data_IF_651368466911
#
_entry.id   IF_651368466911
#
_cell.length_a   1.000
_cell.length_b   1.000
_cell.length_c   1.000
_cell.angle_alpha   90.00
_cell.angle_beta   90.00
_cell.angle_gamma   90.00
#
_symmetry.space_group_name_H-M   'P 1'
#
loop_
_entity.id
_entity.type
_entity.pdbx_description
1 polymer ?
#
# COMPACT_ATOMS: atom_id res chain seq x y z
N UNK A 1 -19.51 -35.97 5.99
CA UNK A 1 -18.77 -34.31 4.95
C UNK A 1 -19.09 -33.64 6.35
N UNK A 2 -20.10 -33.08 7.61
CA UNK A 2 -19.79 -32.13 8.08
C UNK A 2 -18.70 -31.96 9.49
N UNK A 3 -18.24 -33.76 9.51
CA UNK A 3 -17.17 -33.27 9.85
C UNK A 3 -15.69 -33.12 9.55
N UNK A 4 -15.87 -33.64 8.38
CA UNK A 4 -14.55 -33.54 7.90
C UNK A 4 -14.45 -31.47 7.11
N UNK A 5 -15.31 -31.20 7.43
CA UNK A 5 -15.93 -29.21 7.35
C UNK A 5 -15.58 -28.76 8.11
N UNK A 6 -15.74 -28.73 9.17
CA UNK A 6 -15.25 -28.72 10.58
C UNK A 6 -13.50 -28.89 11.04
N UNK A 7 -13.25 -30.06 10.62
CA UNK A 7 -11.91 -30.08 11.07
C UNK A 7 -10.80 -29.10 9.70
N UNK A 8 -11.63 -29.58 9.14
CA UNK A 8 -10.43 -28.51 7.49
C UNK A 8 -10.80 -27.05 8.01
N UNK A 9 -11.45 -26.39 8.30
CA UNK A 9 -12.11 -24.93 9.20
C UNK A 9 -11.05 -24.54 10.22
N UNK A 10 -10.83 -25.64 11.45
CA UNK A 10 -10.19 -25.46 12.36
C UNK A 10 -8.43 -25.30 12.28
N UNK A 11 -8.00 -26.29 10.70
CA UNK A 11 -6.72 -26.11 10.85
C UNK A 11 -6.61 -24.89 10.01
N UNK A 12 -7.29 -24.72 8.88
CA UNK A 12 -7.13 -23.66 8.38
C UNK A 12 -6.76 -21.71 9.43
N UNK A 13 -8.20 -22.02 10.26
CA UNK A 13 -7.67 -20.81 11.44
C UNK A 13 -6.23 -21.01 12.02
N UNK A 14 -5.78 -22.32 12.30
CA UNK A 14 -4.28 -22.68 13.35
C UNK A 14 -3.31 -22.18 12.27
N UNK A 15 -3.09 -22.24 11.15
CA UNK A 15 -2.16 -22.18 10.06
C UNK A 15 -2.45 -19.81 10.02
N UNK A 16 -3.93 -19.62 10.03
CA UNK A 16 -3.42 -17.92 9.85
C UNK A 16 -3.03 -17.65 11.04
N UNK A 17 -3.77 -18.76 12.28
CA UNK A 17 -3.22 -17.52 13.94
C UNK A 17 -1.64 -17.62 13.91
N UNK A 18 -1.27 -18.90 13.34
CA UNK A 18 0.40 -19.01 13.39
C UNK A 18 1.34 -17.66 12.61
N UNK A 19 0.81 -17.79 11.41
CA UNK A 19 1.00 -17.17 10.86
C UNK A 19 1.48 -15.21 11.25
N UNK A 20 -0.03 -15.28 11.63
CA UNK A 20 0.23 -13.71 12.38
C UNK A 20 1.08 -13.37 13.81
N UNK A 21 0.97 -14.59 14.49
CA UNK A 21 1.91 -15.00 15.68
C UNK A 21 3.48 -14.56 15.23
N UNK A 22 3.67 -14.87 14.03
CA UNK A 22 5.20 -14.37 13.40
C UNK A 22 5.54 -13.25 13.14
N UNK A 23 4.69 -13.13 12.14
CA UNK A 23 4.32 -11.76 11.64
C UNK A 23 4.04 -10.42 12.31
N UNK A 24 3.24 -10.51 13.28
CA UNK A 24 2.87 -9.32 14.19
C UNK A 24 3.86 -9.48 15.78
N UNK A 25 5.16 -10.14 15.09
CA UNK A 25 6.49 -10.00 16.51
C UNK A 25 7.76 -9.06 15.24
N UNK A 26 7.50 -9.11 13.99
CA UNK A 26 8.57 -8.88 13.50
C UNK A 26 9.05 -7.24 13.94
N UNK A 27 10.34 -6.87 14.35
CA UNK A 27 10.79 -5.88 13.90
C UNK A 27 12.25 -5.63 13.84
N UNK A 28 13.02 -4.31 13.28
CA UNK A 28 14.29 -4.33 12.53
C UNK A 28 15.31 -5.44 13.76
N UNK A 29 15.08 -5.24 14.85
CA UNK A 29 15.96 -6.36 15.59
C UNK A 29 15.97 -8.09 15.66
N UNK A 30 14.74 -8.18 14.99
CA UNK A 30 14.47 -9.51 15.67
C UNK A 30 14.02 -9.87 13.96
N UNK A 31 14.25 -9.64 12.64
CA UNK A 31 13.81 -9.67 11.35
C UNK A 31 14.25 -10.70 10.81
N UNK A 32 15.68 -10.96 10.94
CA UNK A 32 16.19 -12.02 10.07
C UNK A 32 15.97 -13.55 10.45
N UNK A 33 16.07 -13.54 12.28
CA UNK A 33 15.42 -14.46 13.13
C UNK A 33 13.99 -15.01 12.49
N UNK A 34 12.84 -14.07 12.62
CA UNK A 34 11.49 -14.39 12.16
C UNK A 34 11.16 -14.22 10.90
N UNK A 35 12.02 -13.93 9.95
CA UNK A 35 11.84 -13.59 8.42
C UNK A 35 11.93 -15.32 8.40
N UNK A 36 13.79 -16.40 8.79
CA UNK A 36 13.81 -17.77 8.68
C UNK A 36 12.52 -18.39 9.04
N UNK A 37 12.09 -18.19 10.17
CA UNK A 37 11.32 -19.20 11.18
C UNK A 37 9.96 -18.89 10.32
N UNK A 38 9.30 -17.45 10.10
CA UNK A 38 8.42 -17.68 8.73
C UNK A 38 7.99 -18.49 7.38
N UNK A 39 9.27 -18.37 6.91
CA UNK A 39 9.88 -18.85 5.60
C UNK A 39 9.79 -20.35 5.81
N UNK A 40 9.98 -21.03 6.55
CA UNK A 40 10.27 -22.36 6.88
C UNK A 40 9.06 -22.92 7.25
N UNK A 41 8.11 -21.84 8.47
CA UNK A 41 6.74 -22.27 8.06
C UNK A 41 6.35 -22.68 7.25
N UNK A 42 6.14 -21.63 6.23
CA UNK A 42 5.43 -21.18 5.18
C UNK A 42 5.71 -22.67 4.20
N UNK A 43 7.30 -22.82 4.07
CA UNK A 43 7.60 -24.41 3.40
C UNK A 43 6.95 -25.34 3.74
N UNK A 44 6.72 -25.91 4.88
CA UNK A 44 6.08 -26.74 5.39
C UNK A 44 5.09 -27.41 5.31
N UNK A 45 3.98 -25.94 5.06
CA UNK A 45 2.37 -25.82 4.90
C UNK A 45 2.49 -26.03 3.45
N UNK A 46 3.86 -25.59 2.56
CA UNK A 46 3.12 -25.52 0.78
C UNK A 46 3.66 -27.02 0.67
N UNK A 47 4.66 -27.55 0.93
CA UNK A 47 5.50 -29.14 0.48
C UNK A 47 4.86 -30.00 1.42
N UNK A 48 3.76 -30.24 2.41
CA UNK A 48 2.68 -30.72 2.77
C UNK A 48 1.87 -31.72 1.53
N UNK A 49 1.93 -31.86 0.64
CA UNK A 49 0.94 -32.68 -0.14
C UNK A 49 -0.14 -33.17 0.54
N UNK A 50 0.21 -33.95 1.91
CA UNK A 50 -1.02 -35.05 2.33
C UNK A 50 -2.06 -33.92 2.95
N UNK A 51 -1.75 -32.95 3.24
CA UNK A 51 -2.48 -31.60 3.81
C UNK A 51 -3.36 -30.93 2.66
N UNK A 52 -2.78 -30.50 1.53
CA UNK A 52 -3.03 -29.51 0.94
C UNK A 52 -4.92 -29.76 0.08
N UNK A 53 -5.21 -31.16 0.25
CA UNK A 53 -6.86 -31.18 0.25
C UNK A 53 -7.57 -30.41 1.47
N UNK A 54 -6.83 -30.10 2.25
CA UNK A 54 -7.49 -29.64 3.94
C UNK A 54 -7.33 -28.44 3.75
N UNK A 55 -6.66 -27.89 3.41
CA UNK A 55 -5.63 -26.62 3.32
C UNK A 55 -6.26 -25.62 1.91
N UNK A 56 -6.63 -24.58 1.88
CA UNK A 56 -6.54 -23.55 0.63
C UNK A 56 -5.37 -22.34 0.56
N UNK A 57 -4.48 -23.05 -0.19
CA UNK A 57 -2.98 -22.59 -0.15
C UNK A 57 -3.19 -21.15 -0.87
N UNK A 58 -4.16 -20.97 -1.50
CA UNK A 58 -4.10 -19.28 -2.09
C UNK A 58 -5.22 -18.73 -1.32
N UNK A 59 -5.89 -18.97 -0.51
CA UNK A 59 -6.27 -18.28 0.55
C UNK A 59 -5.66 -17.41 1.91
N UNK A 60 -4.76 -18.84 2.22
CA UNK A 60 -3.38 -18.26 2.75
C UNK A 60 -2.26 -17.30 2.09
N UNK A 61 -2.41 -17.25 0.81
CA UNK A 61 -1.21 -16.81 0.28
C UNK A 61 -2.01 -15.01 0.21
N UNK A 62 -3.22 -15.53 -0.04
CA UNK A 62 -4.09 -14.05 -0.08
C UNK A 62 -4.10 -12.90 1.23
N UNK A 63 -3.88 -13.99 2.64
CA UNK A 63 -3.97 -13.76 3.82
C UNK A 63 -2.37 -12.75 3.87
N UNK A 64 -1.18 -13.91 3.65
CA UNK A 64 -0.07 -13.25 3.80
C UNK A 64 -0.11 -11.83 3.59
N UNK A 65 -0.39 -12.17 1.73
CA UNK A 65 0.26 -10.62 1.14
C UNK A 65 -0.72 -9.39 1.66
N UNK A 66 -2.22 -9.65 2.13
CA UNK A 66 -2.82 -8.67 2.51
C UNK A 66 -2.28 -8.40 3.91
N UNK A 67 -1.60 -8.82 4.57
CA UNK A 67 -0.98 -8.90 5.89
C UNK A 67 0.28 -7.94 5.66
N UNK A 68 1.34 -8.23 4.83
CA UNK A 68 2.62 -7.87 4.58
C UNK A 68 1.90 -6.57 3.84
N UNK A 69 1.33 -6.05 3.03
CA UNK A 69 0.80 -4.89 2.40
C UNK A 69 0.09 -3.81 3.36
N UNK A 70 -0.29 -4.03 4.16
CA UNK A 70 -1.38 -3.16 5.19
C UNK A 70 -1.81 -2.70 6.42
N UNK A 71 -0.65 -3.75 6.93
CA UNK A 71 -1.05 -3.74 8.42
C UNK A 71 0.03 -3.01 9.18
N UNK A 72 1.13 -2.33 8.45
CA UNK A 72 2.20 -1.75 9.56
C UNK A 72 2.64 -0.93 8.49
N UNK A 73 2.63 0.74 8.61
CA UNK A 73 3.59 1.73 7.45
C UNK A 73 5.21 1.33 8.43
N UNK A 74 5.27 1.19 9.35
CA UNK A 74 6.86 1.24 9.44
C UNK A 74 7.49 0.29 9.11
N UNK A 75 7.16 -0.69 8.70
CA UNK A 75 8.36 -2.36 8.59
C UNK A 75 7.87 -2.65 6.73
N UNK A 76 7.38 -1.48 6.29
CA UNK A 76 6.92 -2.10 4.57
C UNK A 76 8.48 -2.20 4.06
N UNK A 77 9.43 -2.24 4.59
CA UNK A 77 10.93 -2.22 3.92
C UNK A 77 11.15 -3.48 4.74
N UNK A 78 10.78 -3.48 5.70
CA UNK A 78 11.36 -5.57 5.85
C UNK A 78 9.72 -6.60 5.37
N UNK A 79 8.81 -5.83 4.79
CA UNK A 79 7.40 -6.91 4.15
C UNK A 79 7.89 -6.85 2.61
N UNK A 80 8.17 -5.85 2.27
CA UNK A 80 9.07 -6.47 0.48
C UNK A 80 10.06 -7.16 0.37
N UNK A 81 10.92 -7.00 1.25
CA UNK A 81 11.88 -8.35 1.01
C UNK A 81 11.18 -9.58 1.72
N UNK A 82 10.09 -9.43 2.80
CA UNK A 82 9.58 -10.80 2.84
C UNK A 82 9.05 -11.28 1.55
N UNK A 83 8.30 -10.61 0.95
CA UNK A 83 7.43 -10.97 -0.64
C UNK A 83 8.53 -11.08 -1.34
N UNK A 84 9.88 -11.07 -1.05
CA UNK A 84 10.49 -11.32 -2.05
C UNK A 84 11.01 -12.47 -2.36
N UNK A 85 11.16 -12.93 -1.18
CA UNK A 85 11.69 -14.56 -0.68
C UNK A 85 10.27 -15.10 -0.83
N UNK A 86 9.42 -14.59 -0.67
CA UNK A 86 8.20 -15.45 -0.59
C UNK A 86 7.78 -16.09 -2.15
N UNK A 87 8.18 -14.81 -3.01
CA UNK A 87 7.67 -15.23 -4.38
C UNK A 87 8.96 -16.64 -5.28
N UNK A 88 10.08 -16.58 -4.60
CA UNK A 88 11.27 -17.14 -4.73
C UNK A 88 10.81 -18.88 -4.24
N UNK A 89 9.77 -18.47 -3.20
CA UNK A 89 9.19 -20.17 -2.92
C UNK A 89 7.77 -20.37 -3.83
N UNK A 90 7.66 -19.28 -4.04
CA UNK A 90 5.92 -19.38 -4.82
C UNK A 90 5.93 -18.67 -5.63
N UNK A 91 5.54 -18.50 -7.34
CA UNK A 91 5.42 -17.91 -7.62
C UNK A 91 4.00 -16.95 -7.95
N UNK A 92 2.73 -17.65 -7.48
CA UNK A 92 1.98 -16.77 -6.98
C UNK A 92 1.32 -15.61 -6.37
N UNK A 93 2.42 -15.49 -5.56
CA UNK A 93 2.71 -14.26 -5.02
C UNK A 93 3.33 -13.01 -6.03
N UNK A 94 3.66 -14.01 -7.17
CA UNK A 94 3.82 -12.87 -7.99
C UNK A 94 2.48 -12.14 -8.71
N UNK A 95 1.92 -13.02 -9.14
CA UNK A 95 0.56 -12.99 -9.68
C UNK A 95 -0.57 -12.30 -8.90
N UNK A 96 -0.32 -12.06 -7.35
CA UNK A 96 -1.22 -11.99 -5.91
C UNK A 96 -0.66 -10.31 -6.50
N UNK A 97 0.91 -9.93 -6.26
CA UNK A 97 1.49 -8.72 -6.31
C UNK A 97 0.80 -8.14 -7.81
N UNK A 98 0.19 -8.42 -8.82
CA UNK A 98 0.16 -7.85 -10.09
C UNK A 98 -1.13 -7.68 -10.08
N UNK A 99 -1.85 -8.42 -9.77
CA UNK A 99 -3.51 -8.16 -9.22
C UNK A 99 -3.80 -7.24 -8.38
N UNK A 100 -2.88 -6.95 -7.80
CA UNK A 100 -3.23 -5.82 -6.90
C UNK A 100 -2.07 -4.27 -7.62
N UNK A 101 -1.97 -4.17 -8.54
CA UNK A 101 -1.33 -2.96 -9.09
C UNK A 101 -2.51 -2.17 -9.93
N UNK A 102 -3.69 -2.76 -9.86
CA UNK A 102 -4.84 -2.10 -10.28
C UNK A 102 -5.46 -1.29 -9.55
N UNK A 103 -5.51 -1.66 -8.32
CA UNK A 103 -5.47 -0.98 -7.08
C UNK A 103 -4.64 0.53 -6.80
N UNK A 104 -3.49 0.32 -7.03
CA UNK A 104 -2.25 0.79 -6.67
C UNK A 104 -2.49 2.33 -8.08
N UNK A 105 -2.62 1.68 -9.29
CA UNK A 105 -3.29 2.62 -9.98
C UNK A 105 -4.38 3.78 -10.09
N UNK A 106 -5.32 3.19 -8.93
CA UNK A 106 -6.34 3.83 -8.73
C UNK A 106 -6.85 4.42 -7.54
N UNK A 107 -5.99 4.14 -6.72
CA UNK A 107 -5.89 4.68 -5.19
C UNK A 107 -6.62 6.02 -5.13
N UNK A 108 -6.51 6.84 -5.73
CA UNK A 108 -7.16 7.94 -5.52
C UNK A 108 -8.81 7.97 -5.56
N UNK A 109 -9.53 6.94 -6.01
CA UNK A 109 -10.95 6.37 -6.49
C UNK A 109 -11.26 6.06 -4.99
N UNK A 110 -10.32 5.83 -4.21
CA UNK A 110 -10.26 4.70 -3.09
C UNK A 110 -10.21 5.89 -1.53
N UNK A 111 -9.81 7.44 -1.82
CA UNK A 111 -9.53 7.65 -0.54
C UNK A 111 -11.21 8.68 -0.29
N UNK A 112 -11.20 8.15 1.38
CA UNK A 112 -12.63 8.62 1.88
C UNK A 112 -12.68 10.30 2.40
N UNK A 113 -13.15 10.96 2.51
CA UNK A 113 -13.08 12.45 2.86
C UNK A 113 -14.12 12.63 4.32
N UNK A 114 -13.41 12.71 5.19
CA UNK A 114 -14.50 13.22 6.12
C UNK A 114 -15.42 14.46 5.83
N UNK A 115 -16.28 14.19 6.77
CA UNK A 115 -17.35 15.62 6.83
C UNK A 115 -18.02 15.98 7.87
N UNK A 116 -18.53 17.68 8.14
CA UNK A 116 -18.55 18.03 9.83
C UNK A 116 -19.99 17.21 10.07
N UNK A 117 -20.44 15.83 9.17
CA UNK A 117 -21.86 15.44 10.06
C UNK A 117 -21.17 13.85 10.53
N UNK A 118 -19.89 13.66 10.62
CA UNK A 118 -19.12 11.94 11.06
C UNK A 118 -19.42 11.94 12.37
N UNK A 119 -19.23 11.25 12.78
CA UNK A 119 -19.30 11.13 14.30
C UNK A 119 -17.83 10.76 14.43
N UNK A 120 -17.13 10.69 15.57
CA UNK A 120 -15.90 10.54 16.16
C UNK A 120 -15.70 8.65 15.74
N UNK A 121 -16.68 8.24 15.60
CA UNK A 121 -16.21 6.78 15.21
C UNK A 121 -15.81 6.74 13.71
N UNK A 122 -16.73 7.28 13.03
CA UNK A 122 -17.13 7.05 11.53
C UNK A 122 -15.88 8.16 11.12
N UNK A 123 -15.01 9.41 11.23
CA UNK A 123 -13.98 9.90 11.26
C UNK A 123 -12.53 8.88 11.67
N UNK A 124 -12.64 8.14 12.47
CA UNK A 124 -12.01 7.19 13.13
C UNK A 124 -11.78 6.13 11.94
N UNK A 125 -12.61 5.52 11.87
CA UNK A 125 -12.68 4.53 10.66
C UNK A 125 -12.58 5.05 9.02
N UNK A 126 -12.61 6.35 8.49
CA UNK A 126 -12.22 6.74 7.49
C UNK A 126 -10.71 6.61 7.61
N UNK A 127 -10.00 7.73 8.45
CA UNK A 127 -8.68 8.05 8.74
C UNK A 127 -8.04 6.72 8.46
N UNK A 128 -8.60 5.28 9.34
CA UNK A 128 -7.79 3.76 9.21
C UNK A 128 -7.98 3.26 7.45
N UNK A 129 -9.32 3.87 7.30
CA UNK A 129 -9.17 3.48 5.90
C UNK A 129 -8.30 4.09 5.10
N UNK A 130 -7.86 5.27 5.12
CA UNK A 130 -6.88 5.85 4.06
C UNK A 130 -5.41 5.86 4.43
N UNK A 131 -5.19 5.53 5.80
CA UNK A 131 -4.10 4.83 6.36
C UNK A 131 -3.28 3.70 5.40
N UNK A 132 -4.45 2.65 5.92
CA UNK A 132 -4.28 1.45 4.89
C UNK A 132 -3.91 2.04 3.19
N UNK A 133 -4.46 2.78 2.62
CA UNK A 133 -3.89 3.09 1.27
C UNK A 133 -2.74 3.68 1.24
N UNK A 134 -2.61 4.10 2.59
CA UNK A 134 -0.90 4.85 2.37
C UNK A 134 0.21 3.67 2.73
N UNK A 135 0.19 2.64 3.59
CA UNK A 135 0.31 1.26 3.79
C UNK A 135 0.97 0.94 2.43
N UNK A 136 0.06 0.70 1.34
CA UNK A 136 -0.15 0.16 0.08
C UNK A 136 1.13 0.35 -0.96
N UNK A 137 0.87 2.30 -1.08
CA UNK A 137 1.91 3.05 -1.62
C UNK A 137 3.07 3.37 -1.06
N UNK A 138 3.56 2.87 0.21
CA UNK A 138 4.91 2.64 0.60
C UNK A 138 5.12 1.27 0.78
N UNK A 139 4.43 0.26 0.63
CA UNK A 139 4.64 -0.85 0.06
C UNK A 139 5.42 -0.89 -1.62
N UNK A 140 4.56 -0.77 -2.06
CA UNK A 140 4.89 -0.61 -3.85
C UNK A 140 6.25 0.16 -3.78
N UNK A 141 6.52 1.57 -3.34
CA UNK A 141 7.78 2.25 -3.38
C UNK A 141 8.60 1.32 -3.00
N UNK A 142 8.41 0.74 -1.68
CA UNK A 142 9.78 -0.65 -0.90
C UNK A 142 9.95 -1.53 -2.40
N UNK A 143 8.98 -2.41 -2.67
CA UNK A 143 8.75 -3.16 -3.91
C UNK A 143 9.53 -2.84 -5.07
N UNK A 144 9.71 -1.67 -5.41
CA UNK A 144 11.07 -0.85 -6.48
C UNK A 144 11.89 -0.67 -6.06
N UNK A 145 12.16 -0.57 -4.85
CA UNK A 145 13.60 -0.35 -4.47
C UNK A 145 14.36 -1.87 -4.20
N UNK A 146 13.86 -2.87 -4.21
CA UNK A 146 14.56 -3.74 -4.48
C UNK A 146 14.08 -4.46 -5.67
N UNK A 147 13.75 -4.04 -6.76
CA UNK A 147 13.30 -4.57 -8.13
C UNK A 147 12.54 -5.43 -8.11
N UNK A 148 11.74 -5.33 -7.49
CA UNK A 148 10.33 -6.21 -7.54
C UNK A 148 9.17 -5.64 -8.92
N UNK A 149 9.24 -4.67 -9.18
CA UNK A 149 8.64 -3.62 -9.37
C UNK A 149 9.07 -2.69 -10.31
N UNK A 150 9.02 -2.63 -11.63
CA UNK A 150 9.73 -1.36 -12.46
C UNK A 150 9.48 0.29 -12.13
N UNK A 151 10.05 0.97 -12.28
CA UNK A 151 9.63 2.14 -11.83
C UNK A 151 8.58 3.17 -12.74
N UNK A 152 8.37 2.29 -13.88
CA UNK A 152 7.29 3.22 -14.47
C UNK A 152 5.87 3.05 -14.37
N UNK A 153 5.52 1.64 -13.06
CA UNK A 153 4.32 1.44 -11.96
C UNK A 153 4.40 2.73 -10.95
N UNK A 154 5.60 3.13 -10.70
CA UNK A 154 5.47 4.11 -9.66
C UNK A 154 5.11 5.31 -10.50
N UNK A 155 5.51 5.52 -11.57
CA UNK A 155 5.18 7.30 -12.33
C UNK A 155 4.40 6.88 -12.83
N UNK A 156 3.07 6.14 -13.18
CA UNK A 156 1.84 6.23 -13.88
C UNK A 156 1.33 6.22 -12.85
N UNK A 157 0.98 5.78 -11.82
CA UNK A 157 0.55 5.38 -10.32
C UNK A 157 0.28 7.27 -9.64
N UNK A 158 1.03 7.81 -10.11
CA UNK A 158 1.76 9.17 -9.34
C UNK A 158 1.15 10.35 -10.83
N UNK A 159 1.40 9.92 -12.05
CA UNK A 159 0.68 10.49 -12.88
C UNK A 159 -0.98 10.80 -12.78
N UNK A 160 -1.83 9.71 -12.67
CA UNK A 160 -2.76 9.27 -11.96
C UNK A 160 -3.27 10.27 -11.19
N UNK A 161 -2.56 10.22 -10.29
CA UNK A 161 -3.28 10.99 -8.64
C UNK A 161 -3.12 12.62 -9.00
N UNK A 162 -1.64 12.96 -10.03
CA UNK A 162 -1.57 14.66 -10.18
C UNK A 162 -1.98 15.01 -10.91
N UNK A 163 -2.71 14.36 -12.08
CA UNK A 163 -4.14 14.66 -13.19
C UNK A 163 -5.00 14.65 -12.32
N UNK A 164 -5.62 13.69 -11.33
CA UNK A 164 -6.93 14.14 -10.42
C UNK A 164 -6.55 15.13 -9.37
N UNK A 165 -5.90 15.35 -9.06
CA UNK A 165 -5.42 16.51 -8.44
C UNK A 165 -5.77 17.97 -8.92
N UNK A 166 -4.96 17.87 -10.45
CA UNK A 166 -5.16 19.11 -11.16
C UNK A 166 -6.62 19.36 -11.39
N UNK A 167 -7.44 18.10 -12.21
CA UNK A 167 -8.79 18.23 -12.58
C UNK A 167 -9.59 19.07 -11.50
N UNK A 168 -9.45 18.21 -9.82
CA UNK A 168 -10.01 18.53 -8.79
C UNK A 168 -9.58 20.23 -8.16
N UNK A 169 -9.17 20.81 -8.42
CA UNK A 169 -8.53 21.85 -7.65
C UNK A 169 -9.46 22.91 -8.28
N UNK A 170 -9.90 22.72 -9.88
CA UNK A 170 -11.23 23.75 -10.36
C UNK A 170 -12.55 23.60 -10.14
N UNK A 171 -12.72 22.69 -9.27
CA UNK A 171 -14.14 22.33 -8.94
C UNK A 171 -14.82 22.54 -7.60
N UNK A 172 -15.68 23.27 -6.93
CA UNK A 172 -16.15 23.54 -5.90
C UNK A 172 -16.26 22.10 -4.82
N UNK A 173 -16.00 22.40 -3.56
CA UNK A 173 -16.08 21.35 -2.70
C UNK A 173 -15.03 19.90 -2.43
N UNK A 174 -13.61 20.28 -3.03
CA UNK A 174 -12.70 19.24 -3.61
C UNK A 174 -11.56 19.65 -2.51
N UNK A 175 -11.54 20.76 -1.52
CA UNK A 175 -10.45 21.14 -0.86
C UNK A 175 -10.00 19.91 -0.26
N UNK A 176 -10.22 19.45 0.63
CA UNK A 176 -9.96 18.09 1.78
C UNK A 176 -9.53 16.98 0.78
N UNK A 177 -10.24 17.17 -0.43
CA UNK A 177 -10.25 15.56 -0.91
C UNK A 177 -8.92 16.24 -1.72
N UNK A 178 -8.45 17.41 -1.84
CA UNK A 178 -7.01 17.51 -2.68
C UNK A 178 -6.02 17.65 -2.06
N UNK A 179 -6.29 17.95 -0.50
CA UNK A 179 -5.12 17.71 0.47
C UNK A 179 -5.12 15.75 0.85
N UNK A 180 -6.02 15.34 1.47
CA UNK A 180 -5.61 14.11 1.01
C UNK A 180 -4.85 13.94 0.08
N UNK A 181 -5.05 13.70 -1.64
CA UNK A 181 -4.48 13.51 -2.75
C UNK A 181 -2.95 13.84 -2.63
N UNK A 182 -2.85 15.47 -2.49
CA UNK A 182 -1.50 15.46 -2.06
C UNK A 182 -0.64 15.21 -0.93
N UNK A 183 -1.08 14.17 0.15
CA UNK A 183 -0.44 13.32 1.30
C UNK A 183 0.09 12.50 0.21
N UNK A 184 -0.98 11.70 -0.43
CA UNK A 184 -0.25 10.21 -1.22
C UNK A 184 0.99 11.00 -2.11
N UNK A 185 0.75 12.16 -3.18
CA UNK A 185 1.72 12.66 -3.64
C UNK A 185 3.30 12.53 -3.14
N UNK A 186 2.86 13.23 -1.95
CA UNK A 186 4.52 13.66 -0.98
C UNK A 186 4.62 12.18 -0.67
N UNK A 187 4.16 11.58 0.21
CA UNK A 187 4.45 9.77 0.33
C UNK A 187 5.30 8.79 -0.73
N UNK A 188 4.74 8.98 -1.80
CA UNK A 188 5.51 8.35 -2.88
C UNK A 188 6.60 8.98 -3.52
N UNK A 189 6.59 10.54 -3.07
CA UNK A 189 7.84 11.36 -4.48
C UNK A 189 8.93 11.91 -3.19
N UNK A 190 8.37 11.58 -2.04
CA UNK A 190 9.53 11.60 -0.91
C UNK A 190 10.55 10.76 -0.79
N UNK A 191 10.19 9.42 -1.48
CA UNK A 191 11.18 8.26 -1.52
C UNK A 191 11.46 7.67 -3.02
N UNK A 192 11.10 8.55 -3.77
CA UNK A 192 11.83 8.47 -5.41
C UNK A 192 12.40 9.65 -5.84
N UNK A 193 13.23 9.17 -7.10
CA UNK A 193 13.38 10.75 -7.37
C UNK A 193 12.72 11.06 -8.66
N UNK A 194 11.82 11.86 -8.67
CA UNK A 194 11.21 12.12 -10.16
C UNK A 194 12.52 12.21 -11.42
N UNK A 195 12.02 11.46 -12.32
CA UNK A 195 12.65 11.69 -13.84
C UNK A 195 11.42 11.83 -15.30
N UNK A 196 10.25 12.03 -14.74
CA UNK A 196 9.40 12.22 -15.52
C UNK A 196 8.89 13.76 -15.68
N UNK A 197 9.14 14.66 -17.09
CA UNK A 197 9.21 15.69 -17.00
C UNK A 197 7.51 16.35 -17.04
N UNK A 198 6.36 15.42 -17.79
CA UNK A 198 5.64 16.06 -16.96
C UNK A 198 4.55 16.27 -15.85
N UNK A 199 5.37 15.16 -15.05
CA UNK A 199 5.42 15.22 -13.61
C UNK A 199 6.23 16.33 -12.51
N UNK A 200 7.21 16.29 -13.39
CA UNK A 200 7.83 17.60 -12.71
C UNK A 200 7.29 19.19 -13.17
N UNK A 201 7.07 19.47 -14.19
CA UNK A 201 6.52 20.51 -14.72
C UNK A 201 5.02 20.90 -13.87
N UNK A 202 4.34 19.61 -13.46
CA UNK A 202 2.76 19.66 -13.18
C UNK A 202 3.61 19.96 -11.48
N UNK A 203 4.47 19.32 -10.89
CA UNK A 203 4.69 19.98 -9.18
C UNK A 203 5.15 21.40 -9.27
N UNK A 204 5.96 21.84 -9.99
CA UNK A 204 6.28 23.36 -10.74
C UNK A 204 5.30 23.85 -10.46
N UNK A 205 4.04 23.69 -11.56
CA UNK A 205 2.84 24.62 -11.39
C UNK A 205 2.15 24.85 -10.65
N UNK A 206 1.78 23.72 -9.44
CA UNK A 206 0.85 23.80 -8.31
C UNK A 206 1.70 24.36 -7.12
N UNK A 207 3.10 24.19 -7.14
CA UNK A 207 4.35 24.76 -6.31
C UNK A 207 4.16 26.50 -6.19
N UNK A 208 4.37 26.97 -7.80
CA UNK A 208 3.49 28.61 -7.90
C UNK A 208 2.38 28.89 -7.45
N UNK A 209 1.53 28.24 -7.73
CA UNK A 209 0.25 29.21 -7.67
C UNK A 209 0.04 30.24 -6.09
N UNK A 210 -0.88 30.74 -6.30
CA UNK A 210 -1.33 31.15 -5.14
C UNK A 210 -2.73 30.91 -4.70
N UNK A 211 -2.84 30.83 -2.95
CA UNK A 211 -3.78 30.20 -2.73
C UNK A 211 -5.36 30.92 -3.08
N UNK A 212 -5.15 31.77 -3.82
CA UNK A 212 -6.79 31.90 -4.41
C UNK A 212 -6.68 31.94 -5.88
N UNK A 213 -5.59 31.03 -6.57
CA UNK A 213 -5.65 30.90 -7.63
C UNK A 213 -6.63 29.74 -8.19
N UNK A 214 -6.90 29.14 -7.77
CA UNK A 214 -8.25 28.02 -8.12
C UNK A 214 -9.16 28.01 -6.60
N UNK A 215 -10.50 27.64 -6.86
CA UNK A 215 -11.36 27.43 -5.61
C UNK A 215 -10.95 26.55 -4.61
N UNK A 216 -10.33 25.11 -5.20
CA UNK A 216 -10.40 24.20 -4.23
C UNK A 216 -8.80 24.14 -3.84
N UNK A 217 -8.29 24.97 -4.38
CA UNK A 217 -6.73 24.78 -3.67
C UNK A 217 -6.30 25.54 -2.20
N UNK A 218 -5.32 25.10 -1.58
CA UNK A 218 -5.24 25.59 -0.38
C UNK A 218 -3.62 26.08 0.14
N UNK A 219 -2.92 26.35 0.83
CA UNK A 219 -1.76 26.85 1.31
C UNK A 219 -0.94 25.12 1.93
N UNK A 220 -1.15 24.27 2.17
CA UNK A 220 -1.06 23.02 2.71
C UNK A 220 -0.93 22.16 1.22
N UNK A 221 -1.62 22.31 0.34
CA UNK A 221 -1.45 22.03 -1.01
C UNK A 221 -0.23 22.29 -1.80
N UNK A 222 -0.04 23.90 -1.64
CA UNK A 222 1.01 24.88 -2.34
C UNK A 222 2.63 24.22 -1.89
N UNK A 223 2.56 24.17 -0.27
CA UNK A 223 3.59 24.13 0.33
C UNK A 223 4.28 22.84 0.59
N UNK A 224 3.53 21.64 0.39
CA UNK A 224 3.90 20.35 0.07
C UNK A 224 4.11 19.84 -1.02
N UNK A 225 3.41 20.64 -2.26
CA UNK A 225 4.31 20.82 -3.65
C UNK A 225 5.59 21.56 -3.67
N UNK A 226 5.65 22.56 -2.73
CA UNK A 226 7.18 23.46 -2.54
C UNK A 226 8.04 22.29 -2.32
N UNK A 227 7.42 21.37 -0.82
CA UNK A 227 8.56 20.56 -0.35
C UNK A 227 9.09 19.16 -1.44
N UNK A 228 7.84 18.67 -2.09
CA UNK A 228 8.12 17.90 -3.52
C UNK A 228 9.19 18.16 -4.25
N UNK A 229 9.05 19.79 -4.80
CA UNK A 229 10.28 20.28 -6.06
C UNK A 229 11.17 20.48 -5.29
N UNK A 230 11.73 20.83 -3.97
CA UNK A 230 12.93 20.84 -3.24
C UNK A 230 13.98 19.65 -3.21
N UNK A 231 12.55 18.75 -2.98
CA UNK A 231 13.53 17.70 -2.47
C UNK A 231 14.05 16.98 -4.09
N UNK A 232 13.13 17.01 -5.17
CA UNK A 232 13.74 15.89 -6.67
C UNK A 232 14.19 16.79 -7.69
N UNK A 233 14.54 18.38 -7.69
CA UNK A 233 15.13 19.12 -7.92
C UNK A 233 16.22 19.36 -7.26
#
# INVERSE_FOLDING_TARGET
NRIKDINNKSDHVMVVTNIRKILNKITESNYEKLKNEFLCYYKSIFDDKKNLHKIDINKINLYIFYFLVYNNIIFNNLYSDLLFNLININSDFSDILNNYLEIFYNIYKLIKIPNSNHTYHELTEINKHNDKYKCLCRFYIYCFKIDLIPLEIITDATINLQDELIDNIKLENKKEYNELLTQFLFLITSNIKLTNEKLISNFKYISNLKNNSFISISNKIIFKHKDIVEKNL
#
